data_IF_949809310437
#
_entry.id   IF_949809310437
#
_cell.length_a   1.000
_cell.length_b   1.000
_cell.length_c   1.000
_cell.angle_alpha   90.00
_cell.angle_beta   90.00
_cell.angle_gamma   90.00
#
_symmetry.space_group_name_H-M   'P 1'
#
loop_
_entity.id
_entity.type
_entity.pdbx_description
1 polymer ?
#
# COMPACT_ATOMS: atom_id res chain seq x y z
N UNK A 1 -14.68 7.16 -23.14
CA UNK A 1 -14.60 5.54 -23.39
C UNK A 1 -14.76 4.75 -21.84
N UNK A 2 -15.30 3.84 -21.65
CA UNK A 2 -15.85 2.79 -21.25
C UNK A 2 -13.94 1.88 -20.63
N UNK A 3 -13.74 1.66 -19.61
CA UNK A 3 -12.55 1.15 -19.59
C UNK A 3 -12.98 -0.14 -19.71
N UNK A 4 -12.10 -1.25 -20.58
CA UNK A 4 -12.47 -2.62 -20.78
C UNK A 4 -11.65 -3.84 -20.49
N UNK A 5 -10.11 -3.25 -20.39
CA UNK A 5 -9.43 -4.05 -19.45
C UNK A 5 -8.70 -3.55 -18.54
N UNK A 6 -7.97 -4.39 -18.13
CA UNK A 6 -6.97 -3.89 -16.45
C UNK A 6 -5.82 -2.78 -17.45
N UNK A 7 -5.43 -3.73 -18.58
CA UNK A 7 -4.10 -2.46 -19.03
C UNK A 7 -4.50 -1.18 -19.08
N UNK A 8 -6.10 -0.66 -19.89
CA UNK A 8 -6.66 0.39 -19.83
C UNK A 8 -6.85 1.02 -18.32
N UNK A 9 -7.78 0.26 -17.29
CA UNK A 9 -7.76 0.62 -15.96
C UNK A 9 -6.85 1.27 -15.53
N UNK A 10 -5.91 0.80 -15.66
CA UNK A 10 -3.80 1.02 -15.26
C UNK A 10 -3.62 2.40 -15.48
N UNK A 11 -3.57 2.91 -17.25
CA UNK A 11 -3.48 3.66 -17.33
C UNK A 11 -4.27 4.78 -17.42
N UNK A 12 -5.91 4.47 -17.19
CA UNK A 12 -6.36 5.50 -16.78
C UNK A 12 -6.31 6.15 -15.34
N UNK A 13 -5.53 5.56 -14.51
CA UNK A 13 -5.55 5.35 -13.21
C UNK A 13 -4.28 6.71 -13.32
N UNK A 14 -3.52 6.09 -13.63
CA UNK A 14 -1.70 6.49 -14.04
C UNK A 14 -1.84 8.12 -14.05
N UNK A 15 -2.99 8.29 -15.21
CA UNK A 15 -3.74 9.12 -16.09
C UNK A 15 -3.81 10.49 -15.04
N UNK A 16 -4.74 9.83 -14.07
CA UNK A 16 -5.17 11.11 -12.76
C UNK A 16 -4.10 11.17 -11.69
N UNK A 17 -3.16 10.75 -11.92
CA UNK A 17 -1.91 11.00 -10.92
C UNK A 17 -2.09 9.99 -9.46
N UNK A 18 -1.48 9.84 -8.75
CA UNK A 18 -1.76 8.82 -7.13
C UNK A 18 -2.79 9.78 -6.40
N UNK A 19 -3.28 9.05 -5.39
CA UNK A 19 -3.91 9.20 -4.61
C UNK A 19 -3.22 8.41 -3.59
N UNK A 20 -3.52 9.37 -2.08
CA UNK A 20 -3.69 9.31 -0.88
C UNK A 20 -3.92 7.85 -0.70
N UNK A 21 -3.55 6.69 -0.22
CA UNK A 21 -4.56 5.07 0.58
C UNK A 21 -3.79 4.54 1.36
N UNK A 22 -4.70 4.81 2.57
CA UNK A 22 -4.53 4.28 3.71
C UNK A 22 -5.05 2.43 3.80
N UNK A 23 -4.05 2.00 3.71
CA UNK A 23 -4.07 0.01 4.11
C UNK A 23 -4.28 -0.39 5.27
N UNK A 24 -5.31 -0.81 5.63
CA UNK A 24 -5.33 -1.30 6.69
C UNK A 24 -5.06 -2.75 7.03
N UNK A 25 -4.17 -3.26 7.88
CA UNK A 25 -3.30 -4.43 8.20
C UNK A 25 -2.39 -5.18 7.41
N UNK A 26 -1.63 -4.20 6.87
CA UNK A 26 -0.51 -3.68 6.12
C UNK A 26 0.51 -4.90 6.67
N UNK A 27 0.82 -5.58 7.92
CA UNK A 27 1.29 -6.26 8.10
C UNK A 27 1.19 -7.68 7.15
N UNK A 28 0.53 -8.10 6.40
CA UNK A 28 0.03 -8.77 5.76
C UNK A 28 1.26 -9.15 4.54
N UNK A 29 1.88 -9.62 4.29
CA UNK A 29 2.85 -9.97 3.23
C UNK A 29 2.49 -9.86 1.89
N UNK A 30 1.23 -10.26 1.13
CA UNK A 30 0.98 -10.06 -0.27
C UNK A 30 0.17 -8.43 -0.50
N UNK A 31 -0.30 -8.10 0.69
CA UNK A 31 -0.75 -6.78 1.30
C UNK A 31 0.27 -5.71 1.23
N UNK A 32 1.23 -5.58 1.72
CA UNK A 32 2.60 -5.06 1.79
C UNK A 32 2.93 -5.08 0.29
N UNK A 33 3.05 -5.97 -0.24
CA UNK A 33 3.44 -5.94 -1.54
C UNK A 33 2.81 -5.47 -2.77
N UNK A 34 1.72 -5.54 -2.77
CA UNK A 34 0.61 -4.95 -3.69
C UNK A 34 1.12 -3.34 -3.29
N UNK A 35 0.80 -3.12 -2.04
CA UNK A 35 0.80 -1.70 -1.38
C UNK A 35 2.29 -0.71 -2.15
N UNK A 36 3.09 -1.83 -2.07
CA UNK A 36 4.74 -1.36 -2.41
C UNK A 36 4.79 -1.07 -4.12
N UNK A 37 3.91 -2.44 -4.95
CA UNK A 37 4.27 -2.10 -6.29
C UNK A 37 3.20 -1.04 -6.63
N UNK A 38 1.96 -0.52 -6.30
CA UNK A 38 1.26 0.64 -6.48
C UNK A 38 2.32 1.94 -6.05
N UNK A 39 3.14 1.69 -5.35
CA UNK A 39 3.50 2.95 -4.79
C UNK A 39 4.78 2.98 -6.36
N UNK A 40 5.49 2.33 -6.55
CA UNK A 40 6.52 1.86 -7.56
C UNK A 40 5.51 2.62 -9.15
N UNK A 41 4.62 1.97 -9.31
CA UNK A 41 4.29 2.00 -10.05
C UNK A 41 3.67 3.99 -10.63
N UNK A 42 3.53 4.44 -9.71
CA UNK A 42 2.94 5.70 -9.10
C UNK A 42 1.15 6.02 -9.33
N UNK A 43 1.08 4.76 -8.75
CA UNK A 43 -0.62 4.40 -9.13
C UNK A 43 -1.30 5.28 -7.41
N UNK A 44 -0.12 5.02 -6.34
CA UNK A 44 -0.69 5.55 -4.72
C UNK A 44 0.71 5.92 -4.12
N UNK A 45 -0.19 7.09 -3.32
CA UNK A 45 0.84 7.67 -2.02
C UNK A 45 0.43 6.69 -1.27
N UNK A 46 1.20 6.04 -0.56
CA UNK A 46 0.87 4.87 0.38
C UNK A 46 0.83 5.13 2.36
N UNK A 47 -0.28 5.21 3.29
CA UNK A 47 -0.17 4.94 4.56
C UNK A 47 -0.65 3.62 4.76
N UNK A 48 0.50 3.22 5.14
CA UNK A 48 0.49 1.15 6.12
C UNK A 48 0.14 1.28 7.50
N UNK A 49 -0.68 1.10 7.88
CA UNK A 49 -1.47 0.53 9.16
C UNK A 49 -1.14 -0.86 9.57
N UNK A 50 -0.54 -1.24 10.78
CA UNK A 50 -0.39 -2.46 10.93
C UNK A 50 0.42 -2.58 12.25
N UNK A 51 1.16 -4.06 12.34
CA UNK A 51 2.34 -4.15 13.06
C UNK A 51 3.54 -3.58 12.30
N UNK A 52 3.85 -2.69 13.22
CA UNK A 52 5.46 -1.79 12.29
C UNK A 52 6.30 -2.93 12.33
N UNK A 53 6.51 -4.04 13.19
CA UNK A 53 7.75 -4.72 13.16
C UNK A 53 7.67 -5.40 12.41
N UNK A 54 6.08 -6.07 12.12
CA UNK A 54 6.39 -7.13 10.84
C UNK A 54 6.51 -6.57 9.92
N UNK A 55 5.91 -5.24 9.65
CA UNK A 55 5.56 -4.52 7.93
C UNK A 55 7.13 -4.37 8.09
N UNK A 56 8.41 -3.90 8.72
CA UNK A 56 9.80 -3.72 8.56
C UNK A 56 10.41 -4.92 8.56
N UNK A 57 9.84 -6.02 9.14
CA UNK A 57 10.50 -7.23 8.84
C UNK A 57 10.01 -7.72 7.20
N UNK A 58 8.69 -7.90 6.67
CA UNK A 58 8.49 -8.17 5.60
C UNK A 58 9.30 -7.01 4.58
N UNK A 59 9.54 -6.16 4.68
CA UNK A 59 9.77 -5.29 4.00
C UNK A 59 11.44 -5.25 4.09
N UNK A 60 12.08 -5.57 4.89
CA UNK A 60 13.72 -6.18 5.16
C UNK A 60 13.93 -7.40 4.00
N UNK A 61 12.76 -8.55 4.41
CA UNK A 61 12.95 -9.97 3.62
C UNK A 61 12.71 -9.71 2.18
N UNK A 62 11.86 -8.56 2.13
CA UNK A 62 11.75 -8.42 0.45
C UNK A 62 12.65 -7.27 -0.18
N UNK A 63 13.35 -6.83 0.32
CA UNK A 63 14.57 -6.07 0.33
C UNK A 63 14.17 -4.33 -0.44
N UNK A 64 12.89 -4.48 0.26
CA UNK A 64 11.75 -3.15 -0.08
C UNK A 64 12.30 -1.68 0.93
N UNK A 65 12.35 -0.50 0.04
CA UNK A 65 12.82 0.48 1.21
C UNK A 65 11.41 1.34 1.20
N UNK A 66 11.13 1.19 2.65
CA UNK A 66 9.56 1.94 3.41
C UNK A 66 9.86 3.18 3.74
N UNK A 67 10.94 3.73 3.76
CA UNK A 67 11.01 4.93 4.74
C UNK A 67 10.43 6.09 4.46
N UNK A 68 10.03 6.44 2.95
CA UNK A 68 9.67 7.12 2.25
C UNK A 68 7.94 7.49 2.86
N UNK A 69 7.66 6.22 3.41
CA UNK A 69 6.08 5.64 3.45
C UNK A 69 5.79 5.98 4.68
N UNK A 70 4.44 6.48 5.29
CA UNK A 70 3.85 7.08 6.74
C UNK A 70 3.39 5.57 7.10
N UNK A 71 3.59 5.27 8.80
CA UNK A 71 3.37 4.29 8.94
C UNK A 71 2.65 4.47 10.82
N UNK A 72 1.72 3.75 10.29
CA UNK A 72 0.36 3.80 11.87
C UNK A 72 0.65 2.62 12.23
N UNK A 73 0.79 2.78 13.69
CA UNK A 73 1.07 1.46 13.96
C UNK A 73 -0.21 0.92 15.02
N UNK A 74 -0.82 -0.28 14.20
CA UNK A 74 -2.07 -0.70 15.29
C UNK A 74 -1.63 -2.49 15.43
N UNK A 75 -2.17 -2.73 16.72
CA UNK A 75 -1.75 -4.38 17.27
C UNK A 75 -2.46 -4.96 17.15
N UNK A 76 -3.96 -4.48 16.03
CA UNK A 76 -4.71 -5.67 16.22
C UNK A 76 -5.65 -4.82 14.45
N UNK A 77 -5.79 -6.13 13.90
CA UNK A 77 -6.67 -5.88 12.54
C UNK A 77 -7.78 -4.59 12.30
N UNK A 78 -8.52 -5.20 13.62
CA UNK A 78 -9.65 -4.22 13.70
C UNK A 78 -9.08 -2.98 13.74
N UNK A 79 -8.14 -2.60 15.26
CA UNK A 79 -7.57 -1.17 15.61
C UNK A 79 -7.36 -0.35 14.16
N UNK A 80 -6.15 -1.06 13.04
CA UNK A 80 -5.86 -0.67 11.95
C UNK A 80 -7.23 -0.12 11.09
N UNK A 81 -8.09 -1.44 11.32
CA UNK A 81 -9.20 -0.64 9.86
C UNK A 81 -10.32 0.54 10.62
N UNK A 82 -10.03 0.91 11.93
CA UNK A 82 -10.87 2.29 12.62
C UNK A 82 -9.63 3.57 11.88
N UNK A 83 -8.51 3.38 11.98
CA UNK A 83 -7.88 4.14 11.36
C UNK A 83 -7.00 4.52 10.13
N UNK A 84 -8.09 4.42 9.32
CA UNK A 84 -7.81 4.00 7.62
C UNK A 84 -9.12 5.20 7.31
#
# INVERSE_FOLDING_TARGET
MPIRTFAELLEAAKDKGPKTVAVAAAHQSEVLLASLDAELAGLAEVVLVGDRDRIRQIATDEDFDISRMELIHASRDREAAWQV
#
